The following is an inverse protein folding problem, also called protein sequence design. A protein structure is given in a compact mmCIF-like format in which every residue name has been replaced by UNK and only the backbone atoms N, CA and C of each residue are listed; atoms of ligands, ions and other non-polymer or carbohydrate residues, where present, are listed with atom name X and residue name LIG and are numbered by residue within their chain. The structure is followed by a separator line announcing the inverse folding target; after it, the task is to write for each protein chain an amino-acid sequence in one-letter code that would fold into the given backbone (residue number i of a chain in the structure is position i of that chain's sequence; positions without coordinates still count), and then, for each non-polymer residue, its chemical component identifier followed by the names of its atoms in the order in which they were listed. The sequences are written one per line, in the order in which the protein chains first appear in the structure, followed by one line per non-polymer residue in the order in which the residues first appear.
data_IF_947416110283
#
_entry.id   IF_947416110283
#
_cell.length_a   1.000
_cell.length_b   1.000
_cell.length_c   1.000
_cell.angle_alpha   90.00
_cell.angle_beta   90.00
_cell.angle_gamma   90.00
#
_symmetry.space_group_name_H-M   'P 1'
#
loop_
_entity.id
_entity.type
_entity.pdbx_description
1 polymer ?
#
# COMPACT_ATOMS: atom_id res chain seq x y z
N UNK A 1 15.95 6.77 4.59
CA UNK A 1 17.07 6.77 3.65
C UNK A 1 16.59 8.16 2.71
N UNK A 2 15.78 8.52 1.88
CA UNK A 2 15.65 9.89 1.40
C UNK A 2 15.71 11.17 2.84
N UNK A 3 15.00 11.19 3.57
CA UNK A 3 15.39 12.04 4.75
C UNK A 3 16.78 11.74 5.79
N UNK A 4 17.34 10.24 5.97
CA UNK A 4 17.91 9.37 6.62
C UNK A 4 19.02 9.01 5.52
N UNK A 5 20.00 9.64 4.87
CA UNK A 5 20.70 9.19 3.92
C UNK A 5 21.82 8.11 4.50
N UNK A 6 21.99 8.32 5.60
CA UNK A 6 23.10 7.84 6.55
C UNK A 6 22.67 6.18 6.66
N UNK A 7 21.49 5.70 6.23
CA UNK A 7 20.56 4.15 6.17
C UNK A 7 21.27 3.75 4.69
N UNK A 8 21.36 4.37 3.88
CA UNK A 8 22.08 3.64 2.79
C UNK A 8 23.13 3.61 2.69
N UNK A 9 24.30 4.12 3.69
CA UNK A 9 25.99 3.73 3.99
C UNK A 9 25.66 1.84 4.56
N UNK A 10 24.41 1.41 5.32
CA UNK A 10 24.23 0.15 5.92
C UNK A 10 23.82 -0.86 4.90
N UNK A 11 23.25 -0.59 3.60
CA UNK A 11 22.88 -1.63 2.61
C UNK A 11 24.29 -2.20 1.58
N UNK A 12 24.58 -3.14 1.62
CA UNK A 12 25.26 -3.63 0.59
C UNK A 12 25.00 -3.59 -1.04
N UNK A 13 24.91 -2.26 -1.34
CA UNK A 13 24.44 -1.94 -3.04
C UNK A 13 25.89 -2.96 -3.70
N UNK A 14 25.34 -2.99 -4.72
CA UNK A 14 26.29 -3.27 -5.88
C UNK A 14 27.07 -2.07 -6.66
N UNK A 15 28.96 -2.40 -6.94
CA UNK A 15 29.46 -1.47 -6.65
C UNK A 15 28.70 -0.29 -8.38
N UNK A 16 28.02 -0.96 -8.82
CA UNK A 16 27.41 0.05 -10.22
C UNK A 16 25.73 0.69 -9.52
N UNK A 17 25.85 0.10 -8.49
CA UNK A 17 24.69 1.19 -8.36
C UNK A 17 25.10 3.04 -7.66
N UNK A 18 24.89 3.50 -9.02
CA UNK A 18 25.55 4.77 -8.86
C UNK A 18 24.55 6.08 -7.72
N UNK A 19 25.61 6.34 -6.38
CA UNK A 19 25.12 7.34 -5.71
C UNK A 19 23.89 8.09 -6.46
N UNK A 20 24.60 8.88 -7.47
CA UNK A 20 24.25 10.24 -7.95
C UNK A 20 22.63 9.94 -8.42
N UNK A 21 22.11 8.78 -9.24
CA UNK A 21 21.28 8.38 -9.84
C UNK A 21 20.07 7.18 -8.46
N UNK A 22 20.83 6.71 -7.53
CA UNK A 22 19.83 6.00 -6.49
C UNK A 22 18.57 5.98 -6.54
N UNK A 23 18.17 7.32 -6.09
CA UNK A 23 17.16 7.55 -6.30
C UNK A 23 15.46 7.59 -7.95
N UNK A 24 16.92 7.74 -8.99
CA UNK A 24 15.94 7.80 -10.26
C UNK A 24 15.54 6.12 -10.42
N UNK A 25 16.53 5.69 -10.38
CA UNK A 25 16.98 3.75 -10.56
C UNK A 25 15.48 3.33 -9.62
N UNK A 26 15.74 3.43 -8.37
CA UNK A 26 14.36 2.91 -7.35
C UNK A 26 13.03 3.47 -8.13
N UNK A 27 12.66 4.57 -8.40
CA UNK A 27 11.51 5.20 -8.83
C UNK A 27 11.15 4.03 -10.13
N UNK A 28 12.07 3.81 -11.09
CA UNK A 28 12.08 3.41 -12.32
C UNK A 28 12.17 1.84 -12.19
N UNK A 29 12.82 0.99 -10.83
CA UNK A 29 12.47 -0.20 -10.34
C UNK A 29 10.69 -0.55 -9.88
N UNK A 30 10.47 0.69 -9.02
CA UNK A 30 8.94 -0.09 -8.71
C UNK A 30 8.19 0.44 -9.69
N UNK A 31 7.96 1.96 -10.89
CA UNK A 31 7.54 1.22 -11.58
C UNK A 31 7.67 0.23 -12.85
N UNK A 32 8.47 -0.30 -12.97
CA UNK A 32 8.71 -1.56 -13.57
C UNK A 32 8.34 -2.88 -12.86
N UNK A 33 8.24 -3.16 -11.73
CA UNK A 33 7.88 -4.06 -11.10
C UNK A 33 5.93 -4.00 -10.69
N UNK A 34 5.43 -2.80 -10.76
CA UNK A 34 3.94 -2.56 -10.75
C UNK A 34 3.88 -2.92 -11.88
N UNK A 35 3.95 -2.34 -13.20
CA UNK A 35 3.96 -2.70 -14.75
C UNK A 35 3.70 -3.96 -14.68
N UNK A 36 5.20 -4.99 -14.59
CA UNK A 36 4.84 -6.24 -14.24
C UNK A 36 3.45 -6.95 -13.54
N UNK A 37 3.53 -6.51 -12.63
CA UNK A 37 2.21 -6.67 -11.58
C UNK A 37 0.65 -6.69 -12.35
N UNK A 38 0.81 -5.35 -13.15
CA UNK A 38 -0.49 -5.02 -14.07
C UNK A 38 -1.03 -5.88 -15.40
N UNK A 39 0.44 -6.45 -15.88
CA UNK A 39 0.60 -6.75 -17.27
C UNK A 39 0.67 -8.39 -16.87
N UNK A 40 0.09 -8.86 -15.42
CA UNK A 40 -0.21 -10.01 -15.28
C UNK A 40 -1.63 -10.27 -14.32
N UNK A 41 -2.33 -9.54 -15.12
CA UNK A 41 -3.94 -9.34 -14.14
C UNK A 41 -3.86 -8.94 -12.90
N UNK A 42 -2.51 -8.20 -11.94
CA UNK A 42 -2.53 -7.79 -10.61
C UNK A 42 -3.36 -6.22 -10.50
N UNK A 43 -4.69 -6.00 -10.25
CA UNK A 43 -4.75 -4.09 -9.76
C UNK A 43 -3.78 -3.95 -8.69
N UNK A 44 -3.18 -2.47 -9.00
CA UNK A 44 -2.62 -2.18 -8.47
C UNK A 44 -3.14 -0.74 -7.59
N UNK A 45 -3.48 -0.73 -6.11
CA UNK A 45 -4.28 0.48 -5.49
C UNK A 45 -3.24 1.20 -4.56
N UNK A 46 -2.73 2.53 -4.80
CA UNK A 46 -1.39 2.94 -3.67
C UNK A 46 -2.46 4.41 -3.17
N UNK A 47 -2.11 4.11 -1.92
CA UNK A 47 -3.06 5.25 -1.33
C UNK A 47 -1.94 5.98 -0.28
N UNK A 48 -1.78 7.42 -0.33
CA UNK A 48 -0.72 7.91 0.45
C UNK A 48 -1.90 9.21 1.76
N UNK A 49 -1.73 8.31 2.83
CA UNK A 49 -2.74 8.73 3.76
C UNK A 49 -2.06 10.47 4.58
N UNK A 50 -2.65 11.19 3.93
CA UNK A 50 -2.10 12.61 4.15
C UNK A 50 -2.71 13.24 5.57
N UNK A 51 -1.77 13.47 6.62
CA UNK A 51 -2.10 14.05 7.65
C UNK A 51 -1.23 15.06 8.03
N UNK A 52 -1.91 16.17 8.68
CA UNK A 52 -1.57 17.34 8.93
C UNK A 52 -0.57 17.27 10.27
N UNK A 53 0.68 18.38 10.20
CA UNK A 53 1.42 17.71 11.57
C UNK A 53 0.76 18.65 12.78
N UNK A 54 -0.34 19.02 12.75
CA UNK A 54 -1.36 19.53 14.13
C UNK A 54 -1.98 18.28 14.34
N UNK A 55 -2.60 17.31 13.50
CA UNK A 55 -3.06 16.02 13.57
C UNK A 55 -2.36 15.06 13.99
N UNK A 56 -1.11 14.98 13.52
CA UNK A 56 0.05 13.85 14.07
C UNK A 56 0.23 14.44 15.22
N UNK A 57 0.27 16.04 15.85
CA UNK A 57 0.68 15.86 17.06
C UNK A 57 0.00 15.70 18.12
N UNK A 58 -1.72 15.81 17.64
CA UNK A 58 -2.91 15.30 18.67
C UNK A 58 -2.95 14.15 18.84
N UNK A 59 -2.48 13.09 17.84
CA UNK A 59 -2.60 11.73 17.92
C UNK A 59 -1.54 11.13 18.67
N UNK A 60 -0.17 11.62 18.54
CA UNK A 60 0.66 11.69 19.29
C UNK A 60 0.49 11.91 21.45
N UNK A 61 -0.07 13.30 21.16
CA UNK A 61 -0.64 13.50 22.71
C UNK A 61 -1.64 12.36 23.09
N UNK A 62 -2.75 11.42 22.40
CA UNK A 62 -3.66 10.98 22.53
C UNK A 62 -2.91 9.88 22.67
N UNK A 63 -2.03 9.07 22.42
CA UNK A 63 -1.17 7.91 22.68
C UNK A 63 -0.83 8.20 23.86
N UNK A 64 0.25 8.89 23.90
CA UNK A 64 0.78 9.20 25.74
C UNK A 64 -0.67 9.37 26.82
N UNK A 65 -1.61 9.83 26.57
CA UNK A 65 -2.64 9.81 27.50
C UNK A 65 -3.09 8.51 27.81
N UNK A 66 -3.33 7.84 26.81
CA UNK A 66 -4.01 6.73 26.47
C UNK A 66 -2.90 5.26 27.32
N UNK A 67 -3.08 5.10 28.62
CA UNK A 67 -2.26 3.85 29.30
C UNK A 67 -2.27 2.21 28.63
N UNK A 68 -3.09 2.06 27.66
CA UNK A 68 -3.42 0.97 26.56
C UNK A 68 -2.74 1.30 25.46
N UNK A 69 -2.59 2.35 25.06
CA UNK A 69 -1.77 2.69 24.17
C UNK A 69 -0.06 3.39 24.12
N UNK A 70 0.07 3.53 24.94
CA UNK A 70 1.81 3.76 25.22
C UNK A 70 2.82 3.16 24.88
N UNK A 71 2.67 1.72 24.52
CA UNK A 71 3.58 0.99 24.22
C UNK A 71 3.81 1.26 22.48
N UNK A 72 2.74 1.44 22.15
CA UNK A 72 2.80 1.98 20.51
C UNK A 72 4.03 3.37 20.67
N UNK A 73 4.18 4.08 21.04
CA UNK A 73 4.62 5.26 21.15
C UNK A 73 6.61 5.35 21.22
N UNK A 74 7.10 5.72 20.48
CA UNK A 74 8.41 6.31 20.39
C UNK A 74 9.27 7.37 20.77
N UNK A 75 9.84 7.34 21.22
CA UNK A 75 10.77 9.09 21.68
C UNK A 75 11.55 8.89 20.31
N UNK A 76 11.88 7.98 19.12
CA UNK A 76 11.85 8.63 18.17
C UNK A 76 10.90 9.23 17.42
N UNK A 77 10.24 8.67 17.54
CA UNK A 77 8.70 9.93 17.12
C UNK A 77 8.59 11.22 16.47
N UNK A 78 9.09 11.71 18.07
CA UNK A 78 9.63 12.75 18.26
C UNK A 78 10.14 13.42 17.63
N UNK A 79 11.65 13.03 17.53
CA UNK A 79 12.95 13.16 16.65
C UNK A 79 12.26 13.51 15.06
N UNK A 80 11.85 12.37 14.33
CA UNK A 80 11.81 12.58 13.75
C UNK A 80 10.32 13.38 12.66
N UNK A 81 9.73 14.13 13.90
CA UNK A 81 9.28 15.29 13.61
C UNK A 81 9.76 16.57 13.32
N UNK A 82 10.86 16.63 13.41
CA UNK A 82 11.93 17.84 13.14
C UNK A 82 12.28 17.94 12.16
N UNK A 83 12.03 17.02 11.01
CA UNK A 83 12.35 16.52 9.23
C UNK A 83 11.18 16.41 8.64
N UNK A 84 9.83 17.14 9.03
CA UNK A 84 8.60 16.92 8.61
C UNK A 84 8.49 17.28 7.22
N UNK A 85 9.12 18.68 7.08
CA UNK A 85 9.36 19.16 5.72
C UNK A 85 10.18 18.52 5.10
N UNK A 86 11.06 17.48 5.25
CA UNK A 86 12.20 16.58 4.40
C UNK A 86 11.02 15.44 3.92
N UNK A 87 10.29 15.04 4.82
CA UNK A 87 9.32 14.04 4.78
C UNK A 87 8.61 14.51 3.47
N UNK A 88 8.04 15.47 3.52
CA UNK A 88 6.65 15.87 2.63
C UNK A 88 7.52 16.32 1.50
N UNK A 89 8.57 16.78 1.20
CA UNK A 89 8.84 16.72 -0.17
C UNK A 89 9.46 15.17 -0.25
N UNK A 90 9.82 14.49 0.01
CA UNK A 90 9.98 12.66 -0.30
C UNK A 90 9.05 12.35 -0.46
N UNK A 91 7.69 12.79 0.12
CA UNK A 91 6.51 11.95 -0.13
C UNK A 91 5.58 12.82 -1.89
N UNK A 92 6.63 13.87 -1.94
CA UNK A 92 5.72 14.25 -3.00
C UNK A 92 6.28 13.71 -4.63
N UNK A 93 7.79 14.07 -4.38
CA UNK A 93 8.72 13.57 -5.55
C UNK A 93 8.42 11.38 -5.54
N UNK A 94 7.98 11.28 -4.17
CA UNK A 94 8.02 9.50 -4.52
C UNK A 94 5.82 9.82 -5.58
N UNK A 95 5.48 10.16 -5.37
CA UNK A 95 4.45 10.09 -5.85
C UNK A 95 4.35 10.78 -7.01
N UNK A 96 5.19 11.85 -7.57
CA UNK A 96 5.19 12.53 -8.48
C UNK A 96 6.33 11.37 -9.83
N UNK A 97 6.92 10.96 -9.03
CA UNK A 97 8.02 9.99 -9.92
C UNK A 97 7.50 8.69 -10.38
N UNK A 98 5.84 8.70 -8.93
CA UNK A 98 5.71 6.57 -9.13
C UNK A 98 4.66 6.62 -9.53
N UNK A 99 3.60 7.76 -10.04
CA UNK A 99 2.73 7.51 -10.03
C UNK A 99 2.42 7.37 -11.72
N UNK A 100 1.29 6.42 -12.17
CA UNK A 100 1.37 6.09 -13.70
C UNK A 100 0.10 5.58 -13.76
N UNK A 101 -0.65 5.82 -14.68
CA UNK A 101 -1.66 5.38 -15.65
C UNK A 101 -2.51 4.06 -15.09
N UNK A 102 -0.94 3.06 -14.84
CA UNK A 102 -1.66 1.46 -14.46
C UNK A 102 -1.45 1.53 -13.41
N UNK A 103 -1.01 2.46 -12.40
CA UNK A 103 -0.89 1.99 -10.77
C UNK A 103 -0.73 4.01 -10.18
N UNK A 104 -1.94 4.26 -10.11
CA UNK A 104 -1.60 6.15 -9.76
C UNK A 104 -2.06 5.67 -7.92
N UNK A 105 -1.55 6.82 -8.08
CA UNK A 105 -1.22 7.26 -6.28
C UNK A 105 -2.44 7.99 -6.25
N UNK A 106 -3.07 7.21 -5.24
CA UNK A 106 -4.60 7.92 -4.63
C UNK A 106 -4.04 9.25 -2.95
N UNK A 107 -4.20 10.31 -3.19
CA UNK A 107 -3.50 11.35 -1.95
C UNK A 107 -5.04 11.32 -1.20
N UNK A 108 -4.93 10.66 0.19
CA UNK A 108 -5.89 11.29 1.04
C UNK A 108 -6.08 11.48 1.90
N UNK A 109 -6.93 12.56 1.85
CA UNK A 109 -6.83 13.64 3.30
C UNK A 109 -7.28 12.80 4.67
N UNK A 110 -6.26 12.58 5.77
CA UNK A 110 -6.30 11.26 6.26
C UNK A 110 -6.77 12.00 8.02
N UNK A 111 -6.82 13.79 8.22
CA UNK A 111 -7.17 13.90 9.10
C UNK A 111 -8.08 13.63 10.01
N UNK A 112 -9.14 13.84 9.10
CA UNK A 112 -10.60 12.72 9.37
C UNK A 112 -10.68 11.82 9.13
N UNK A 113 -10.61 11.00 10.03
CA UNK A 113 -10.23 9.04 9.98
C UNK A 113 -11.42 8.43 9.24
N UNK A 114 -13.15 9.05 9.30
CA UNK A 114 -13.66 8.16 9.09
C UNK A 114 -13.88 8.61 7.76
N UNK A 115 -13.67 10.14 7.12
CA UNK A 115 -13.92 10.27 5.48
C UNK A 115 -12.80 10.14 4.69
N UNK A 116 -11.61 9.47 5.41
CA UNK A 116 -10.41 8.61 4.69
C UNK A 116 -10.93 7.01 4.71
N UNK A 117 -11.15 6.59 5.25
CA UNK A 117 -11.68 5.28 5.25
C UNK A 117 -12.98 5.16 4.18
N UNK A 118 -13.94 6.22 4.22
CA UNK A 118 -14.82 6.38 2.81
C UNK A 118 -14.20 5.87 1.61
N UNK A 119 -13.48 7.34 1.76
CA UNK A 119 -12.97 7.32 0.24
C UNK A 119 -11.88 6.25 -0.24
N UNK A 120 -10.99 5.89 0.77
CA UNK A 120 -10.40 4.36 0.68
C UNK A 120 -11.10 3.26 0.47
N UNK A 121 -12.57 3.02 0.73
CA UNK A 121 -13.20 2.07 0.58
C UNK A 121 -13.92 1.83 -0.43
N UNK A 122 -14.88 3.31 -0.79
CA UNK A 122 -15.53 3.39 -2.31
C UNK A 122 -13.97 2.95 -3.36
N UNK A 123 -13.05 3.69 -3.13
CA UNK A 123 -11.70 3.21 -4.55
C UNK A 123 -11.69 1.51 -4.84
N UNK A 124 -11.46 0.69 -3.28
CA UNK A 124 -11.56 -0.36 -3.41
C UNK A 124 -12.97 -1.02 -4.19
N UNK A 125 -13.63 -0.75 -3.62
CA UNK A 125 -15.03 -1.24 -4.01
C UNK A 125 -15.48 -0.93 -5.75
N UNK A 126 -14.88 0.00 -5.94
CA UNK A 126 -15.10 0.60 -7.43
C UNK A 126 -14.05 -0.22 -8.46
N UNK A 127 -12.84 -0.36 -8.41
CA UNK A 127 -11.87 -0.85 -8.81
C UNK A 127 -12.37 -2.20 -8.61
N UNK A 128 -12.96 -3.13 -7.74
CA UNK A 128 -13.64 -4.55 -7.40
C UNK A 128 -14.46 -4.89 -8.54
N UNK A 129 -15.43 -4.03 -8.67
CA UNK A 129 -16.21 -4.03 -9.68
C UNK A 129 -16.27 -3.97 -11.10
N UNK A 130 -15.10 -2.94 -11.18
CA UNK A 130 -14.36 -2.52 -12.54
C UNK A 130 -13.79 -4.39 -13.16
N UNK A 131 -13.66 -5.40 -12.07
CA UNK A 131 -13.08 -6.36 -12.50
C UNK A 131 -14.07 -7.79 -12.76
N UNK A 132 -15.40 -7.04 -12.52
CA UNK A 132 -16.17 -7.61 -12.93
C UNK A 132 -16.32 -9.27 -12.39
N UNK A 133 -15.57 -9.60 -11.10
CA UNK A 133 -15.76 -10.58 -10.63
C UNK A 133 -17.42 -11.82 -10.58
N UNK A 134 -17.25 -13.12 -11.61
CA UNK A 134 -17.88 -14.21 -11.32
C UNK A 134 -17.65 -15.23 -10.99
N UNK A 135 -18.62 -16.24 -10.55
CA UNK A 135 -18.08 -17.47 -9.91
C UNK A 135 -17.72 -18.33 -10.97
N UNK A 136 -16.97 -19.36 -10.95
CA UNK A 136 -16.08 -20.02 -12.23
C UNK A 136 -17.66 -21.07 -12.39
N UNK A 137 -17.96 -21.22 -13.60
CA UNK A 137 -19.06 -21.89 -14.17
C UNK A 137 -18.59 -23.36 -14.17
N UNK A 138 -19.12 -24.02 -13.34
CA UNK A 138 -18.46 -25.86 -13.79
C UNK A 138 -19.57 -26.22 -14.52
N UNK A 139 -19.17 -26.67 -15.34
CA UNK A 139 -19.90 -27.44 -16.95
C UNK A 139 -18.98 -28.56 -17.80
N UNK A 140 -19.61 -29.60 -18.32
CA UNK A 140 -19.00 -30.61 -19.35
C UNK A 140 -18.94 -31.51 -18.05
N UNK A 141 -17.75 -32.41 -18.34
CA UNK A 141 -17.04 -33.50 -17.42
C UNK A 141 -16.81 -33.23 -15.47
N UNK A 142 -16.34 -31.79 -15.47
CA UNK A 142 -16.64 -31.25 -13.81
C UNK A 142 -18.04 -31.55 -13.73
N UNK A 143 -18.98 -31.33 -13.77
CA UNK A 143 -19.91 -31.23 -13.71
C UNK A 143 -20.68 -32.56 -13.11
N UNK A 144 -19.99 -33.79 -14.34
CA UNK A 144 -20.43 -34.96 -14.18
C UNK A 144 -19.93 -35.34 -12.85
N UNK A 145 -18.83 -35.56 -12.82
CA UNK A 145 -17.74 -35.71 -11.82
C UNK A 145 -18.32 -35.22 -10.62
N UNK A 146 -18.90 -34.22 -10.24
CA UNK A 146 -19.65 -33.63 -8.73
C UNK A 146 -20.65 -34.14 -8.70
N UNK A 147 -22.07 -34.71 -9.61
CA UNK A 147 -22.93 -35.12 -9.82
C UNK A 147 -22.74 -36.64 -9.38
N UNK A 148 -21.42 -37.36 -9.84
CA UNK A 148 -21.41 -38.82 -9.77
C UNK A 148 -20.93 -38.58 -7.95
N UNK A 149 -19.58 -37.96 -7.42
CA UNK A 149 -19.32 -37.71 -5.85
C UNK A 149 -20.71 -37.16 -4.85
N UNK A 150 -21.80 -36.38 -5.30
CA UNK A 150 -22.47 -36.51 -4.65
C UNK A 150 -23.88 -37.52 -4.41
N UNK A 151 -23.88 -38.55 -5.23
CA UNK A 151 -24.43 -39.46 -5.72
C UNK A 151 -23.71 -40.69 -4.49
N UNK A 152 -22.35 -40.96 -4.78
CA UNK A 152 -21.84 -41.70 -3.51
C UNK A 152 -21.51 -41.03 -2.31
N UNK A 153 -21.65 -40.21 -1.79
CA UNK A 153 -21.53 -39.22 -0.44
C UNK A 153 -23.76 -39.65 0.07
N UNK A 154 -24.62 -39.66 -0.58
CA UNK A 154 -25.84 -39.98 -0.61
C UNK A 154 -26.25 -41.22 0.03
N UNK A 155 -25.42 -42.59 -0.59
CA UNK A 155 -25.18 -43.75 -0.53
C UNK A 155 -24.36 -44.10 0.32
N UNK A 156 -23.38 -42.79 1.28
CA UNK A 156 -22.66 -43.30 2.65
C UNK A 156 -23.32 -43.54 4.05
N UNK A 157 -24.91 -42.93 3.94
CA UNK A 157 -25.85 -42.98 4.65
C UNK A 157 -26.83 -43.76 5.15
#
# INVERSE_FOLDING_TARGET
MRVHPELLERQNLPPQASRKNFWKHRFQDIRCFERHLTRNGILVLKFHLRISKKEQRKRFLARLTDTSKRWKFSASDIAERAYWDDYMAAYEEMIDETSTDYAPWFVIPADHKHAAWVIVSAAIVEAIAALKPEYPEIAGKALKDLKKAERALRDEG
#
